data_IF_031950922999
#
_entry.id   IF_031950922999
#
_cell.length_a   1.000
_cell.length_b   1.000
_cell.length_c   1.000
_cell.angle_alpha   90.00
_cell.angle_beta   90.00
_cell.angle_gamma   90.00
#
_symmetry.space_group_name_H-M   'P 1'
#
loop_
_entity.id
_entity.type
_entity.pdbx_description
1 polymer ?
#
# COMPACT_ATOMS: atom_id res chain seq x y z
N UNK A 1 -0.62 -1.11 -11.04
CA UNK A 1 -2.31 -1.43 -10.01
C UNK A 1 -1.59 -3.11 -9.27
N UNK A 2 -1.44 -3.33 -7.78
CA UNK A 2 -1.11 -4.36 -7.72
C UNK A 2 -2.02 -4.20 -6.28
N UNK A 3 -2.34 -5.97 -5.60
CA UNK A 3 -2.99 -6.42 -4.36
C UNK A 3 -2.14 -6.54 -3.32
N UNK A 4 -2.19 -5.39 -2.49
CA UNK A 4 -1.42 -5.27 -0.96
C UNK A 4 -1.56 -6.28 0.18
N UNK A 5 -0.61 -7.48 -0.10
CA UNK A 5 -1.18 -8.53 1.14
C UNK A 5 -1.15 -8.05 2.56
N UNK A 6 -0.45 -7.12 3.05
CA UNK A 6 -0.91 -6.33 4.41
C UNK A 6 -2.22 -5.65 4.65
N UNK A 7 -2.72 -5.01 3.66
CA UNK A 7 -3.84 -4.41 3.51
C UNK A 7 -5.13 -5.35 3.04
N UNK A 8 -4.97 -6.21 2.38
CA UNK A 8 -6.01 -6.85 1.50
C UNK A 8 -6.56 -6.12 0.25
N UNK A 9 -6.09 -4.58 0.05
CA UNK A 9 -6.46 -4.06 -1.08
C UNK A 9 -6.09 -3.45 -2.38
N UNK A 10 -6.26 -3.50 -3.13
CA UNK A 10 -5.69 -2.52 -4.48
C UNK A 10 -5.09 -1.09 -4.34
N UNK A 11 -3.50 -1.27 -4.64
CA UNK A 11 -2.80 -0.21 -4.25
C UNK A 11 -2.27 -0.06 -5.69
N UNK A 12 -2.67 1.49 -6.35
CA UNK A 12 -2.91 2.17 -7.54
C UNK A 12 -1.47 3.01 -7.54
N UNK A 13 -0.26 2.70 -8.53
CA UNK A 13 0.62 3.49 -8.30
C UNK A 13 0.59 4.03 -9.87
N UNK A 14 0.82 5.51 -10.10
CA UNK A 14 0.91 6.16 -11.03
C UNK A 14 2.66 6.45 -11.91
N UNK A 15 2.77 5.95 -12.68
CA UNK A 15 4.16 6.32 -13.48
C UNK A 15 3.95 7.12 -14.22
N UNK A 16 5.23 7.57 -14.89
CA UNK A 16 5.31 9.01 -16.07
C UNK A 16 5.09 10.65 -16.16
N UNK A 17 4.79 11.59 -16.55
CA UNK A 17 4.68 12.61 -16.13
C UNK A 17 3.17 12.71 -15.88
N UNK A 18 2.78 13.66 -15.10
CA UNK A 18 1.91 14.80 -15.18
C UNK A 18 1.51 15.14 -13.43
N UNK A 19 0.35 15.24 -13.36
CA UNK A 19 0.12 15.85 -11.81
C UNK A 19 -0.20 14.98 -11.06
N UNK A 20 0.45 15.22 -9.32
CA UNK A 20 -0.13 14.38 -8.35
C UNK A 20 1.21 13.21 -8.48
N UNK A 21 1.45 12.38 -7.36
CA UNK A 21 2.37 11.63 -7.24
C UNK A 21 2.93 10.69 -8.38
N UNK A 22 4.02 10.76 -8.42
CA UNK A 22 4.65 10.21 -9.65
C UNK A 22 5.97 9.15 -9.11
N UNK A 23 5.88 7.77 -9.72
CA UNK A 23 6.73 6.73 -9.61
C UNK A 23 7.12 6.84 -11.00
N UNK A 24 8.73 6.30 -10.63
CA UNK A 24 9.96 5.80 -11.30
C UNK A 24 9.43 4.35 -11.25
N UNK A 25 9.48 3.37 -12.39
CA UNK A 25 9.09 2.32 -13.09
C UNK A 25 10.15 1.30 -13.67
N UNK A 26 10.54 0.10 -13.17
CA UNK A 26 11.78 -0.73 -14.18
C UNK A 26 11.07 -1.26 -15.72
N UNK A 27 9.56 -1.09 -15.56
CA UNK A 27 9.03 -1.51 -16.70
C UNK A 27 8.76 -3.15 -17.09
N UNK A 28 8.87 -3.25 -15.91
CA UNK A 28 8.78 -5.27 -15.50
C UNK A 28 7.35 -5.44 -14.70
N UNK A 29 6.44 -6.15 -15.30
CA UNK A 29 4.97 -6.46 -14.50
C UNK A 29 5.72 -8.02 -14.01
N UNK A 30 6.84 -8.71 -13.84
CA UNK A 30 6.57 -9.87 -13.20
C UNK A 30 7.60 -9.87 -12.19
N UNK A 31 8.64 -8.91 -12.20
CA UNK A 31 9.73 -8.30 -10.96
C UNK A 31 9.42 -7.02 -10.95
N UNK A 32 8.53 -6.16 -10.82
CA UNK A 32 8.24 -4.58 -10.63
C UNK A 32 8.94 -3.83 -9.79
N UNK A 33 9.35 -2.71 -9.96
CA UNK A 33 10.39 -2.02 -9.30
C UNK A 33 10.02 -0.53 -9.53
N UNK A 34 9.53 -0.37 -8.12
CA UNK A 34 8.99 1.30 -7.70
C UNK A 34 9.75 2.06 -7.14
N UNK A 35 9.91 2.91 -7.83
CA UNK A 35 11.12 4.21 -6.90
C UNK A 35 10.00 6.04 -6.81
N UNK A 36 10.21 6.25 -5.63
CA UNK A 36 10.55 6.21 -4.14
C UNK A 36 9.42 5.04 -3.40
N UNK A 37 9.72 5.07 -2.46
CA UNK A 37 8.61 4.23 -1.49
C UNK A 37 7.32 4.82 -1.99
N UNK A 38 6.05 3.54 -1.67
CA UNK A 38 4.95 3.74 -2.06
C UNK A 38 3.65 4.43 -0.36
N UNK A 39 3.72 5.55 -0.34
CA UNK A 39 2.68 6.05 0.90
C UNK A 39 1.01 5.77 0.82
N UNK A 40 0.37 4.75 1.30
CA UNK A 40 -0.86 4.74 0.91
C UNK A 40 -1.24 4.93 2.84
N UNK A 41 -2.50 6.35 2.98
CA UNK A 41 -2.69 6.44 4.14
C UNK A 41 -4.46 6.37 3.91
N UNK A 42 -5.06 6.05 4.60
CA UNK A 42 -6.61 6.24 4.74
C UNK A 42 -7.55 6.25 6.12
N UNK A 43 -8.27 6.45 6.69
CA UNK A 43 -8.97 6.45 7.63
C UNK A 43 -10.35 5.30 7.86
N UNK A 44 -10.27 4.74 8.35
CA UNK A 44 -11.24 3.40 9.44
C UNK A 44 -11.92 4.40 10.35
N UNK A 45 -13.92 3.80 10.46
CA UNK A 45 -14.29 4.64 11.26
C UNK A 45 -14.02 4.16 12.29
N UNK A 46 -14.52 4.91 13.45
CA UNK A 46 -13.93 4.58 14.91
C UNK A 46 -14.45 2.94 15.54
N UNK A 47 -13.89 2.16 15.78
CA UNK A 47 -14.14 0.91 16.61
C UNK A 47 -15.24 1.04 17.99
N UNK A 48 -15.76 2.55 18.00
CA UNK A 48 -16.86 2.81 19.14
C UNK A 48 -18.10 3.53 18.46
N UNK A 49 -19.17 2.27 18.30
CA UNK A 49 -20.78 2.66 17.54
C UNK A 49 -21.26 4.38 17.59
N UNK A 50 -20.88 4.94 19.04
CA UNK A 50 -21.42 6.23 19.28
C UNK A 50 -20.44 7.00 18.41
N UNK A 51 -19.39 6.33 18.09
CA UNK A 51 -18.21 7.93 17.42
C UNK A 51 -18.23 7.34 15.91
N UNK A 52 -19.12 6.52 15.38
CA UNK A 52 -18.64 6.50 14.52
C UNK A 52 -19.40 7.59 12.74
N UNK A 53 -20.27 8.51 13.42
CA UNK A 53 -20.32 9.51 12.51
C UNK A 53 -19.04 11.08 12.92
N UNK A 54 -18.30 10.72 13.85
CA UNK A 54 -17.16 11.85 14.38
C UNK A 54 -15.74 11.03 13.66
N UNK A 55 -15.71 11.71 12.42
CA UNK A 55 -14.64 11.87 11.75
C UNK A 55 -13.20 12.28 12.47
N UNK A 56 -13.18 12.65 13.77
CA UNK A 56 -11.84 12.92 14.09
C UNK A 56 -11.62 11.70 15.60
N UNK A 57 -12.32 10.99 15.35
CA UNK A 57 -12.16 9.86 15.68
C UNK A 57 -11.76 8.24 14.96
N UNK A 58 -11.87 9.03 13.16
CA UNK A 58 -10.96 8.08 12.89
C UNK A 58 -9.98 7.53 13.18
N UNK A 59 -10.17 5.62 12.63
CA UNK A 59 -8.44 5.06 12.87
C UNK A 59 -7.84 5.48 11.84
N UNK A 60 -6.50 6.31 11.79
CA UNK A 60 -5.76 6.48 10.73
C UNK A 60 -4.83 5.05 10.48
N UNK A 61 -4.99 5.02 9.01
CA UNK A 61 -3.78 3.45 8.66
C UNK A 61 -3.00 4.19 7.57
N UNK A 62 -1.66 3.33 7.65
CA UNK A 62 -0.87 3.33 7.38
C UNK A 62 -0.50 2.47 6.54
N UNK A 63 -0.07 2.18 5.09
CA UNK A 63 0.45 1.55 4.39
C UNK A 63 1.93 1.90 3.68
N UNK A 64 3.01 1.80 4.24
CA UNK A 64 4.17 2.41 3.62
C UNK A 64 5.59 1.48 3.07
N UNK A 65 6.05 1.32 1.86
CA UNK A 65 6.31 -0.04 1.53
C UNK A 65 7.34 0.65 0.30
N UNK A 66 8.78 -0.27 -0.13
CA UNK A 66 8.53 -0.47 -1.31
C UNK A 66 8.60 -1.49 -1.96
N UNK A 67 8.69 -1.44 -3.14
CA UNK A 67 8.42 -3.03 -4.34
C UNK A 67 9.84 -2.31 -5.12
N UNK A 68 10.22 -3.72 -4.88
CA UNK A 68 11.84 -4.17 -5.44
C UNK A 68 11.99 -5.44 -5.74
N UNK A 69 12.03 -5.98 -7.34
CA UNK A 69 12.53 -7.36 -7.52
C UNK A 69 11.05 -8.35 -7.60
N UNK A 70 9.58 -7.78 -7.30
CA UNK A 70 8.79 -8.60 -7.47
C UNK A 70 8.58 -8.86 -5.94
N UNK A 71 9.50 -8.16 -5.40
CA UNK A 71 9.46 -8.31 -3.52
C UNK A 71 8.59 -6.77 -3.02
N UNK A 72 7.98 -7.25 -1.59
CA UNK A 72 7.43 -6.05 -1.34
C UNK A 72 7.71 -5.68 0.34
N UNK A 73 8.61 -4.67 0.73
CA UNK A 73 9.06 -4.75 1.96
C UNK A 73 8.26 -3.59 2.52
N UNK A 74 7.52 -3.64 3.96
CA UNK A 74 6.80 -2.73 4.89
C UNK A 74 7.97 -2.50 5.64
N UNK A 75 7.66 -0.88 5.28
CA UNK A 75 8.31 -0.12 6.67
C UNK A 75 7.74 0.14 8.13
N UNK A 76 8.32 0.53 8.99
CA UNK A 76 7.93 0.15 10.05
C UNK A 76 6.97 1.15 10.67
N UNK A 77 6.48 1.98 10.28
CA UNK A 77 5.59 2.98 9.86
C UNK A 77 4.26 2.42 9.38
N UNK A 78 3.99 1.37 8.63
CA UNK A 78 2.89 0.76 8.63
C UNK A 78 2.01 0.23 9.87
N UNK A 79 0.35 0.60 9.87
CA UNK A 79 -0.49 0.03 10.13
C UNK A 79 -1.18 -1.53 10.37
N UNK A 80 -0.53 -1.86 9.42
CA UNK A 80 -1.21 -3.37 9.60
C UNK A 80 -0.06 -4.35 9.54
N UNK A 81 -0.31 -5.82 10.28
CA UNK A 81 0.19 -7.14 10.93
C UNK A 81 1.57 -7.07 10.07
N UNK A 82 1.92 -6.49 8.83
CA UNK A 82 2.98 -7.06 7.89
C UNK A 82 3.96 -6.15 8.04
N UNK A 83 3.77 -4.83 9.04
CA UNK A 83 5.00 -4.11 9.36
C UNK A 83 6.29 -4.50 9.73
N UNK A 84 7.39 -3.69 8.90
CA UNK A 84 8.39 -4.20 8.93
C UNK A 84 8.99 -5.84 8.52
N UNK A 85 8.10 -6.42 7.49
CA UNK A 85 8.47 -7.71 6.58
C UNK A 85 8.76 -7.58 5.58
N UNK A 86 9.35 -8.48 4.76
CA UNK A 86 9.27 -8.52 3.41
C UNK A 86 8.93 -9.60 3.25
N UNK A 87 8.13 -9.50 2.20
CA UNK A 87 7.30 -10.35 1.67
C UNK A 87 7.05 -10.53 -0.11
N UNK A 88 7.01 -11.70 -0.76
CA UNK A 88 6.95 -11.77 -2.43
C UNK A 88 5.50 -10.80 -2.72
N UNK A 89 5.63 -10.41 -3.32
CA UNK A 89 4.23 -9.70 -4.08
C UNK A 89 4.07 -10.53 -5.02
N UNK A 90 2.28 -11.20 -4.41
CA UNK A 90 1.15 -12.07 -4.87
C UNK A 90 0.85 -11.70 -6.82
N UNK A 91 0.74 -12.40 -6.95
CA UNK A 91 0.50 -12.23 -8.62
C UNK A 91 -0.95 -11.51 -8.50
N UNK A 92 -1.52 -11.05 -9.64
CA UNK A 92 -2.71 -9.97 -10.11
C UNK A 92 -4.08 -11.72 -9.99
N UNK A 93 -3.35 -12.76 -10.56
CA UNK A 93 -4.71 -13.82 -10.48
C UNK A 93 -4.94 -14.66 -9.25
N UNK A 94 -3.39 -14.58 -8.11
CA UNK A 94 -3.25 -15.08 -7.14
C UNK A 94 -4.93 -14.60 -6.22
N UNK A 95 -5.53 -13.74 -6.42
CA UNK A 95 -6.37 -12.72 -5.30
C UNK A 95 -8.16 -13.13 -5.16
N UNK A 96 -7.94 -14.73 -5.92
CA UNK A 96 -9.73 -14.48 -5.90
C UNK A 96 -10.42 -15.67 -4.90
#
# INVERSE_FOLDING_TARGET
>A
MFRCPGCGEPHMVTVGEGAGPRWGWNGSGDAPTFTPSILVTWSDPSDVPEEFDDTSKDIKRVCHSFITDGCIQFLGDCTHSLAGQTVDLPDWKDAE
#
